data_IF_313668013960
#
_entry.id   IF_313668013960
#
_cell.length_a   1.000
_cell.length_b   1.000
_cell.length_c   1.000
_cell.angle_alpha   90.00
_cell.angle_beta   90.00
_cell.angle_gamma   90.00
#
_symmetry.space_group_name_H-M   'P 1'
#
loop_
_entity.id
_entity.type
_entity.pdbx_description
1 polymer ?
#
# COMPACT_ATOMS: atom_id res chain seq x y z
N UNK A 1 -19.73 10.75 -4.10
CA UNK A 1 -18.94 11.59 -4.23
C UNK A 1 -17.41 11.22 -4.08
N UNK A 2 -16.29 11.68 -5.00
CA UNK A 2 -14.99 11.32 -5.22
C UNK A 2 -15.06 12.86 -5.58
N UNK A 3 -13.62 13.39 -4.66
CA UNK A 3 -13.08 14.47 -4.78
C UNK A 3 -11.38 14.29 -4.95
N UNK A 4 -10.78 14.97 -5.33
CA UNK A 4 -9.14 14.81 -6.09
C UNK A 4 -9.08 16.37 -6.45
N UNK A 5 -7.77 16.49 -5.75
CA UNK A 5 -6.96 17.39 -5.10
C UNK A 5 -5.77 17.32 -6.08
N UNK A 6 -5.61 18.23 -6.79
CA UNK A 6 -4.37 18.78 -7.89
C UNK A 6 -3.80 19.46 -6.97
N UNK A 7 -2.54 20.52 -7.42
CA UNK A 7 -1.88 21.60 -7.55
C UNK A 7 -2.74 22.69 -8.37
N UNK A 8 -2.84 22.04 -9.65
CA UNK A 8 -3.41 22.83 -10.57
C UNK A 8 -5.15 22.68 -10.72
N UNK A 9 -5.90 22.15 -10.08
CA UNK A 9 -7.19 21.60 -10.13
C UNK A 9 -7.31 20.40 -9.01
N UNK A 10 -8.86 20.52 -9.21
CA UNK A 10 -9.82 20.06 -8.03
C UNK A 10 -11.35 19.64 -9.27
N UNK A 11 -11.29 18.31 -9.40
CA UNK A 11 -12.45 17.40 -9.59
C UNK A 11 -13.23 17.01 -8.58
N UNK A 12 -14.47 17.14 -8.76
CA UNK A 12 -15.86 16.82 -8.07
C UNK A 12 -16.48 15.85 -9.05
N UNK A 13 -16.57 14.53 -8.62
CA UNK A 13 -17.57 13.82 -9.85
C UNK A 13 -18.69 12.87 -8.46
N UNK A 14 -19.54 12.09 -9.15
CA UNK A 14 -20.92 11.75 -8.57
C UNK A 14 -21.39 11.29 -9.72
N UNK A 15 -22.64 10.47 -9.36
CA UNK A 15 -23.51 9.16 -10.09
C UNK A 15 -24.33 10.47 -11.25
N UNK A 16 -23.73 11.12 -12.67
CA UNK A 16 -23.98 12.05 -13.39
C UNK A 16 -23.82 13.26 -13.65
N UNK A 17 -22.69 13.29 -12.67
CA UNK A 17 -21.59 14.80 -13.30
C UNK A 17 -20.50 14.48 -12.55
N UNK A 18 -19.70 15.61 -13.04
CA UNK A 18 -18.17 15.44 -13.10
C UNK A 18 -18.29 17.31 -13.10
N UNK A 19 -17.37 18.37 -12.01
CA UNK A 19 -17.11 19.01 -12.08
C UNK A 19 -15.89 19.84 -11.82
N UNK A 20 -14.98 19.94 -12.59
CA UNK A 20 -13.83 19.88 -12.72
C UNK A 20 -13.44 21.73 -12.60
N UNK A 21 -12.50 22.23 -11.85
CA UNK A 21 -12.41 23.62 -11.49
C UNK A 21 -10.58 23.48 -11.56
N UNK A 22 -10.63 24.23 -12.83
CA UNK A 22 -9.09 24.70 -12.98
C UNK A 22 -8.20 26.17 -12.45
N UNK A 23 -7.40 26.15 -12.07
CA UNK A 23 -6.32 27.40 -11.67
C UNK A 23 -7.44 27.55 -10.92
N UNK A 24 -7.08 26.79 -9.04
CA UNK A 24 -7.38 27.09 -8.24
C UNK A 24 -6.39 28.35 -7.40
N UNK A 25 -6.92 29.30 -7.09
CA UNK A 25 -6.63 30.15 -5.61
C UNK A 25 -6.56 28.72 -4.72
N UNK A 26 -5.58 28.80 -3.98
CA UNK A 26 -5.58 28.01 -2.85
C UNK A 26 -6.99 28.45 -1.66
N UNK A 27 -7.45 29.89 -2.14
CA UNK A 27 -8.92 30.01 -1.40
C UNK A 27 -10.01 29.22 -1.88
N UNK A 28 -10.45 28.49 -2.98
CA UNK A 28 -11.62 27.51 -3.23
C UNK A 28 -11.44 26.23 -2.63
N UNK A 29 -10.33 25.36 -2.37
CA UNK A 29 -10.36 23.80 -1.47
C UNK A 29 -10.90 24.22 -0.16
N UNK A 30 -11.00 25.39 0.40
CA UNK A 30 -11.64 25.33 1.86
C UNK A 30 -13.06 25.31 1.89
N UNK A 31 -13.79 26.24 1.00
CA UNK A 31 -14.89 26.42 0.42
C UNK A 31 -15.50 25.36 0.06
N UNK A 32 -14.80 24.85 -0.40
CA UNK A 32 -15.30 23.22 -1.37
C UNK A 32 -15.27 22.26 -0.57
N UNK A 33 -14.25 22.31 0.54
CA UNK A 33 -14.93 20.80 1.07
C UNK A 33 -16.06 21.30 2.31
N UNK A 34 -16.00 22.47 2.81
CA UNK A 34 -17.01 22.62 3.61
C UNK A 34 -18.37 22.45 2.90
N UNK A 35 -18.52 22.81 2.01
CA UNK A 35 -19.66 22.32 0.91
C UNK A 35 -20.14 21.00 0.36
N UNK A 36 -19.41 20.18 0.51
CA UNK A 36 -19.04 18.73 0.15
C UNK A 36 -18.51 17.70 1.69
N UNK A 37 -19.84 17.50 2.24
CA UNK A 37 -19.42 16.38 3.58
C UNK A 37 -19.36 15.46 3.14
N UNK A 38 -20.39 14.95 1.94
CA UNK A 38 -20.98 13.53 1.72
C UNK A 38 -20.17 13.13 0.82
N UNK A 39 -18.37 13.65 0.31
CA UNK A 39 -17.08 12.90 -0.18
C UNK A 39 -16.98 11.66 0.25
N UNK A 40 -17.30 10.74 -0.10
CA UNK A 40 -16.80 9.12 -0.37
C UNK A 40 -15.29 8.84 0.02
N UNK A 41 -14.88 8.99 -1.11
CA UNK A 41 -13.55 8.56 -1.95
C UNK A 41 -12.88 10.71 -1.90
N UNK A 42 -12.03 10.38 -0.93
CA UNK A 42 -10.67 11.50 -1.21
C UNK A 42 -9.57 11.12 -1.83
N UNK A 43 -9.39 11.92 -3.23
CA UNK A 43 -7.68 12.05 -3.52
C UNK A 43 -7.12 12.85 -3.81
N UNK A 44 -6.61 13.07 -2.80
CA UNK A 44 -4.87 14.25 -2.73
C UNK A 44 -3.51 14.08 -3.23
N UNK A 45 -3.22 14.26 -4.57
CA UNK A 45 -2.07 13.68 -5.41
C UNK A 45 -0.32 14.57 -5.19
N UNK A 46 -0.80 15.96 -4.28
CA UNK A 46 0.56 16.56 -3.93
C UNK A 46 0.26 17.53 -2.98
N UNK A 47 1.14 17.03 -1.80
CA UNK A 47 1.31 17.77 -0.29
C UNK A 47 0.79 19.15 -0.70
N UNK A 48 1.76 19.67 -1.23
CA UNK A 48 1.22 21.34 -1.89
C UNK A 48 0.23 21.95 -2.03
N UNK A 49 -1.02 21.22 -2.30
CA UNK A 49 -2.19 20.87 -2.60
C UNK A 49 -3.10 21.14 -1.26
N UNK A 50 -2.75 21.03 -0.06
CA UNK A 50 -2.95 21.22 1.24
C UNK A 50 -1.90 21.89 2.12
N UNK A 51 -0.75 22.72 1.52
CA UNK A 51 0.19 23.35 2.26
C UNK A 51 -0.83 24.60 3.14
N UNK A 52 -1.27 25.57 2.82
CA UNK A 52 -2.03 26.20 3.91
C UNK A 52 -3.68 25.87 3.85
N UNK A 53 -4.03 24.94 3.81
CA UNK A 53 -5.23 24.40 4.34
C UNK A 53 -5.61 23.82 5.97
N UNK A 54 -6.29 24.64 6.51
CA UNK A 54 -6.73 24.56 7.77
C UNK A 54 -7.16 22.87 7.82
N UNK A 55 -6.35 22.02 8.78
CA UNK A 55 -6.44 20.71 8.82
C UNK A 55 -7.55 20.86 9.68
N UNK A 56 -8.01 21.46 10.51
CA UNK A 56 -9.95 21.15 11.31
C UNK A 56 -10.75 21.02 10.08
N UNK A 57 -10.62 21.68 8.90
CA UNK A 57 -12.01 21.56 7.42
C UNK A 57 -12.06 19.85 7.47
N UNK A 58 -10.59 19.09 7.58
CA UNK A 58 -11.10 18.10 7.30
C UNK A 58 -12.01 16.63 7.60
N UNK A 59 -11.95 17.86 9.49
CA UNK A 59 -12.35 16.56 10.74
C UNK A 59 -14.07 16.62 9.97
N UNK A 60 -14.45 17.86 9.37
CA UNK A 60 -15.97 17.76 9.01
C UNK A 60 -16.29 17.05 7.79
N UNK A 61 -15.40 15.99 6.74
CA UNK A 61 -15.74 15.18 6.29
C UNK A 61 -15.46 13.91 6.37
N UNK A 62 -16.47 13.54 7.34
CA UNK A 62 -17.32 12.24 8.67
C UNK A 62 -17.39 11.14 7.39
N UNK A 63 -17.54 11.45 6.37
CA UNK A 63 -18.00 10.36 5.30
C UNK A 63 -16.95 9.70 4.20
N UNK A 64 -16.05 10.05 4.43
CA UNK A 64 -14.77 9.90 3.61
C UNK A 64 -14.28 8.25 4.13
N UNK A 65 -14.91 7.17 3.02
CA UNK A 65 -13.90 6.10 3.29
C UNK A 65 -13.25 4.94 2.32
N UNK A 66 -12.50 6.04 1.64
CA UNK A 66 -11.15 5.52 0.73
C UNK A 66 -10.22 7.03 0.26
N UNK A 67 -9.34 6.88 1.32
CA UNK A 67 -8.41 7.65 1.24
C UNK A 67 -7.06 7.38 0.49
N UNK A 68 -6.58 8.39 -0.71
CA UNK A 68 -5.79 8.20 -1.98
C UNK A 68 -4.72 9.53 -1.26
N UNK A 69 -3.65 9.38 -1.04
CA UNK A 69 -2.38 10.91 -0.77
C UNK A 69 -1.32 10.16 -1.28
N UNK A 70 -0.21 11.39 -1.43
CA UNK A 70 0.86 11.15 -1.52
C UNK A 70 1.90 10.51 -1.12
N UNK A 71 2.30 10.20 -1.15
CA UNK A 71 3.85 9.36 -0.02
C UNK A 71 4.49 10.73 0.03
N UNK A 72 4.86 11.81 -0.50
CA UNK A 72 5.44 13.19 0.23
C UNK A 72 4.89 13.86 1.25
N UNK A 73 3.86 13.06 1.61
CA UNK A 73 2.96 13.93 3.06
C UNK A 73 4.02 13.52 4.13
N UNK A 74 4.72 12.47 3.62
CA UNK A 74 5.97 11.72 4.51
C UNK A 74 7.09 12.81 4.90
N UNK A 75 8.07 13.75 3.73
CA UNK A 75 8.75 13.61 3.60
C UNK A 75 9.06 15.12 4.81
N UNK A 76 8.16 15.31 5.35
CA UNK A 76 8.55 16.75 6.84
C UNK A 76 7.24 16.59 7.60
N UNK A 77 7.86 16.89 8.78
CA UNK A 77 6.92 17.53 9.89
C UNK A 77 5.69 18.75 9.84
N UNK A 78 6.28 19.68 8.82
CA UNK A 78 4.84 20.28 8.92
C UNK A 78 3.72 19.96 8.63
N UNK A 79 3.49 18.77 7.66
CA UNK A 79 2.32 17.99 6.92
C UNK A 79 2.11 17.04 8.50
N UNK A 80 2.31 17.09 9.59
CA UNK A 80 2.00 16.55 10.37
C UNK A 80 0.87 16.55 10.58
N UNK A 81 0.04 17.80 11.09
CA UNK A 81 -0.91 17.77 11.00
C UNK A 81 -2.37 17.53 10.37
N UNK A 82 -1.77 17.75 9.57
CA UNK A 82 -2.95 17.23 7.89
C UNK A 82 -2.40 15.69 8.17
N UNK A 83 -1.83 14.93 8.45
CA UNK A 83 -2.02 13.60 8.07
C UNK A 83 -3.01 13.11 9.30
N UNK A 84 -2.52 13.62 10.27
CA UNK A 84 -3.17 13.39 11.62
C UNK A 84 -4.52 13.45 11.71
N UNK A 85 -5.31 14.41 10.96
CA UNK A 85 -6.85 15.12 10.42
C UNK A 85 -6.93 14.40 9.30
N UNK A 86 -5.91 13.45 8.37
CA UNK A 86 -7.11 12.58 7.41
C UNK A 86 -7.04 11.07 8.06
N UNK A 87 -6.09 10.83 8.72
CA UNK A 87 -6.26 9.87 9.57
C UNK A 87 -7.11 9.57 10.45
N UNK A 88 -7.65 10.54 11.31
CA UNK A 88 -8.83 10.49 12.09
C UNK A 88 -10.51 10.76 11.06
N UNK A 89 -10.50 10.05 10.04
CA UNK A 89 -11.14 9.86 9.14
C UNK A 89 -11.92 8.31 9.81
N UNK A 90 -13.02 7.88 10.39
CA UNK A 90 -13.86 7.18 11.50
C UNK A 90 -14.14 5.62 10.30
N UNK A 91 -14.76 6.04 9.03
CA UNK A 91 -15.16 5.16 8.33
C UNK A 91 -14.61 4.72 7.02
N UNK A 92 -12.66 4.92 7.42
CA UNK A 92 -12.03 4.59 6.49
C UNK A 92 -12.14 3.10 6.71
N UNK A 93 -12.21 2.61 4.90
CA UNK A 93 -12.04 1.13 4.65
C UNK A 93 -10.97 0.74 3.76
N UNK A 94 -10.42 2.15 3.09
CA UNK A 94 -9.43 2.02 2.11
C UNK A 94 -7.95 2.95 2.30
N UNK A 95 -6.74 2.67 2.63
CA UNK A 95 -5.98 3.62 2.37
C UNK A 95 -4.79 3.49 1.55
N UNK A 96 -4.35 4.35 0.84
CA UNK A 96 -3.67 4.51 0.23
C UNK A 96 -2.60 5.29 0.03
N UNK A 97 -1.21 5.20 0.02
CA UNK A 97 -0.19 5.67 0.10
C UNK A 97 0.68 5.42 -0.98
N UNK A 98 0.62 6.73 -1.86
CA UNK A 98 1.20 6.51 -3.18
C UNK A 98 1.95 7.45 -3.77
N UNK A 99 3.89 6.81 -4.33
CA UNK A 99 4.17 7.34 -5.49
C UNK A 99 3.90 7.81 -6.80
N UNK A 100 3.78 8.95 -7.43
CA UNK A 100 3.49 8.66 -9.05
C UNK A 100 4.37 8.42 -9.21
N UNK A 101 4.63 7.72 -10.92
CA UNK A 101 5.82 7.33 -11.50
C UNK A 101 6.79 8.82 -12.11
N UNK A 102 6.51 10.33 -11.93
CA UNK A 102 6.88 11.22 -11.98
C UNK A 102 7.38 11.98 -10.80
N UNK A 103 7.35 11.43 -9.60
CA UNK A 103 8.00 11.82 -8.28
C UNK A 103 8.95 10.96 -8.17
N UNK A 104 10.06 11.93 -7.54
CA UNK A 104 10.87 11.62 -6.95
C UNK A 104 11.30 10.52 -6.29
N UNK A 105 12.20 9.67 -6.06
CA UNK A 105 12.34 8.43 -4.92
C UNK A 105 12.81 9.58 -3.72
N UNK A 106 12.13 9.67 -2.39
CA UNK A 106 12.60 9.94 -1.05
C UNK A 106 12.43 8.89 -0.22
N UNK A 107 13.62 8.63 0.20
CA UNK A 107 13.74 7.81 1.42
C UNK A 107 13.54 8.51 2.60
N UNK A 108 13.10 9.72 2.55
CA UNK A 108 12.50 10.79 3.79
C UNK A 108 10.84 10.35 3.92
N UNK A 109 10.34 9.71 3.08
CA UNK A 109 9.14 9.88 3.02
C UNK A 109 8.90 8.48 4.22
N UNK A 110 9.37 8.88 5.47
CA UNK A 110 9.05 7.66 6.44
C UNK A 110 7.80 8.07 7.64
N UNK A 111 6.81 6.55 7.50
CA UNK A 111 5.66 6.76 8.08
C UNK A 111 6.37 6.24 9.86
N UNK A 112 5.93 7.47 10.64
CA UNK A 112 6.02 6.65 12.08
C UNK A 112 5.01 6.31 12.90
N UNK A 113 5.06 5.22 13.68
CA UNK A 113 4.06 4.80 15.05
C UNK A 113 3.38 5.79 15.37
N UNK A 114 3.80 7.09 15.78
CA UNK A 114 2.38 8.35 16.19
C UNK A 114 1.59 8.34 14.77
N UNK A 115 2.06 8.60 13.64
CA UNK A 115 1.01 8.66 12.92
C UNK A 115 0.30 7.39 12.31
N UNK A 116 0.56 6.38 12.76
CA UNK A 116 -0.41 4.81 12.55
C UNK A 116 -1.55 4.87 13.77
N UNK A 117 -0.93 5.16 15.35
CA UNK A 117 -2.22 5.34 16.06
C UNK A 117 -2.98 6.14 15.81
N UNK A 118 -3.26 7.39 15.03
CA UNK A 118 -3.74 8.63 14.76
C UNK A 118 -4.99 7.58 13.56
N UNK A 119 -4.95 6.74 12.90
CA UNK A 119 -5.47 6.17 12.11
C UNK A 119 -6.78 5.33 13.14
N UNK A 120 -7.85 6.15 12.99
CA UNK A 120 -9.00 6.10 14.07
C UNK A 120 -9.75 5.09 13.51
N UNK A 121 -10.27 4.86 12.20
CA UNK A 121 -10.54 3.88 11.98
C UNK A 121 -10.62 2.71 11.98
N UNK A 122 -11.99 1.70 12.58
CA UNK A 122 -11.64 0.63 13.09
C UNK A 122 -11.75 -0.70 12.09
N UNK A 123 -11.86 -0.40 10.59
CA UNK A 123 -12.72 -1.04 9.88
C UNK A 123 -12.12 -0.83 8.37
N UNK A 124 -10.60 -0.60 8.44
CA UNK A 124 -9.47 -0.34 7.20
C UNK A 124 -9.20 -2.09 7.28
N UNK A 125 -9.44 -2.43 5.36
CA UNK A 125 -9.20 -3.46 4.75
C UNK A 125 -8.43 -3.49 3.67
N UNK A 126 -8.04 -2.28 3.08
CA UNK A 126 -7.53 -2.54 1.73
C UNK A 126 -6.09 -1.49 2.12
N UNK A 127 -4.87 -1.75 2.35
CA UNK A 127 -4.26 -0.73 2.94
C UNK A 127 -2.90 -0.91 1.34
N UNK A 128 -2.49 0.09 0.73
CA UNK A 128 -1.46 0.38 0.11
C UNK A 128 -0.35 1.50 0.99
N UNK A 129 0.85 1.00 0.52
CA UNK A 129 2.22 1.67 0.91
C UNK A 129 2.89 1.82 -0.38
N UNK A 130 3.26 2.70 -0.81
CA UNK A 130 3.82 2.98 -1.81
C UNK A 130 4.67 4.22 -2.12
N UNK A 131 6.10 4.04 -1.81
CA UNK A 131 7.13 5.10 -1.96
C UNK A 131 7.19 5.98 -0.54
N UNK A 132 6.77 5.13 0.39
CA UNK A 132 7.23 4.94 1.56
C UNK A 132 8.08 4.40 2.24
N UNK A 133 8.86 4.83 3.33
CA UNK A 133 9.98 4.21 4.09
C UNK A 133 8.87 3.19 5.52
N UNK A 134 8.96 2.00 6.22
CA UNK A 134 8.04 1.22 6.96
C UNK A 134 9.23 0.35 7.88
N UNK A 135 9.83 0.59 8.94
CA UNK A 135 9.98 -0.62 9.76
C UNK A 135 9.40 -1.58 10.03
N UNK A 136 9.58 -2.63 10.92
CA UNK A 136 9.01 -3.70 11.25
C UNK A 136 8.15 -3.61 12.34
N UNK A 137 8.21 -2.39 13.14
CA UNK A 137 7.43 -1.87 13.89
C UNK A 137 6.20 -1.25 13.90
N UNK A 138 6.30 -0.33 12.63
CA UNK A 138 5.59 0.31 12.17
C UNK A 138 4.69 -0.71 11.28
N UNK A 139 5.17 -1.17 10.67
CA UNK A 139 4.24 -2.74 10.03
C UNK A 139 3.99 -3.26 10.82
N UNK A 140 4.37 -3.83 12.10
CA UNK A 140 3.31 -4.61 13.36
C UNK A 140 2.38 -4.04 13.62
N UNK A 141 2.57 -2.68 13.84
CA UNK A 141 1.55 -1.61 14.82
C UNK A 141 0.21 -2.21 13.59
N UNK A 142 0.17 -1.60 12.41
CA UNK A 142 -0.38 -1.50 11.42
C UNK A 142 -1.43 -3.34 11.40
N UNK A 143 -0.85 -4.19 11.70
CA UNK A 143 -1.32 -5.32 11.37
C UNK A 143 -1.68 -5.81 12.49
N UNK A 144 -1.68 -4.94 13.98
CA UNK A 144 -2.01 -5.58 15.39
C UNK A 144 -3.23 -4.51 14.86
N UNK A 145 -3.29 -3.58 14.59
CA UNK A 145 -4.75 -2.13 14.69
C UNK A 145 -5.93 -3.47 13.89
N UNK A 146 -5.40 -3.70 12.46
CA UNK A 146 -5.90 -3.76 11.59
C UNK A 146 -6.13 -5.69 11.36
N UNK A 147 -6.07 -6.69 12.42
CA UNK A 147 -5.78 -7.68 12.71
C UNK A 147 -7.07 -8.52 12.11
N UNK A 148 -8.34 -8.29 12.54
CA UNK A 148 -9.90 -8.62 12.62
C UNK A 148 -10.44 -8.50 10.82
N UNK A 149 -9.82 -7.29 10.40
CA UNK A 149 -10.26 -6.69 9.19
C UNK A 149 -9.38 -6.26 7.65
N UNK A 150 -7.70 -6.56 7.74
CA UNK A 150 -6.92 -6.09 6.70
C UNK A 150 -7.41 -7.34 5.98
N UNK A 151 -7.67 -7.20 5.09
CA UNK A 151 -8.17 -8.25 3.38
C UNK A 151 -6.92 -8.57 2.49
N UNK A 152 -6.22 -6.45 1.95
CA UNK A 152 -5.79 -6.57 0.99
C UNK A 152 -4.75 -5.37 1.59
N UNK A 153 -2.98 -6.58 1.45
CA UNK A 153 -1.76 -5.10 1.69
C UNK A 153 -1.20 -5.49 0.64
N UNK A 154 -0.52 -4.39 -0.15
CA UNK A 154 0.15 -4.10 -0.68
C UNK A 154 1.17 -3.11 -0.26
N UNK A 155 2.49 -4.54 -0.63
CA UNK A 155 3.80 -3.31 -0.06
C UNK A 155 4.71 -3.20 -0.80
N UNK A 156 4.06 -3.90 -2.36
CA UNK A 156 4.95 -3.11 -3.35
C UNK A 156 5.45 -1.67 -4.06
N UNK A 157 6.68 -1.37 -3.83
CA UNK A 157 6.80 0.05 -3.68
C UNK A 157 7.27 0.58 -2.17
N UNK A 158 7.31 -0.05 -1.56
CA UNK A 158 7.16 0.21 -0.28
C UNK A 158 8.91 -0.06 0.00
N UNK A 159 9.57 0.79 0.84
CA UNK A 159 10.97 0.63 1.18
C UNK A 159 10.85 0.17 2.52
N UNK A 160 11.26 -0.95 2.85
CA UNK A 160 11.16 -1.89 4.15
C UNK A 160 12.74 -2.36 4.31
N UNK A 161 13.36 -1.85 5.56
CA UNK A 161 14.98 -2.40 5.63
C UNK A 161 15.13 -3.99 6.14
N UNK A 162 15.87 -4.92 5.18
CA UNK A 162 16.10 -5.91 5.30
C UNK A 162 16.31 -7.09 6.50
N UNK A 163 16.51 -6.16 7.54
CA UNK A 163 16.63 -6.65 8.94
C UNK A 163 15.64 -6.68 9.72
N UNK A 164 14.17 -6.01 9.14
CA UNK A 164 12.86 -6.55 9.70
C UNK A 164 12.14 -7.31 8.74
N UNK A 165 13.10 -8.46 8.40
CA UNK A 165 12.05 -9.35 7.41
C UNK A 165 11.33 -10.35 8.72
N UNK A 166 11.61 -10.70 9.06
CA UNK A 166 11.64 -11.81 10.42
C UNK A 166 9.93 -10.90 11.34
N UNK A 167 10.20 -9.96 11.44
CA UNK A 167 9.35 -9.19 12.17
C UNK A 167 8.35 -8.97 11.20
N UNK A 168 7.98 -8.21 10.52
CA UNK A 168 7.19 -8.07 9.00
C UNK A 168 6.49 -9.45 8.92
N UNK A 169 6.82 -10.69 8.21
CA UNK A 169 6.47 -11.89 8.20
C UNK A 169 5.68 -12.23 9.51
N UNK A 170 6.23 -12.07 10.66
CA UNK A 170 5.45 -12.44 11.65
C UNK A 170 4.06 -11.44 11.77
N UNK A 171 4.00 -10.11 11.82
CA UNK A 171 3.22 -9.54 11.76
C UNK A 171 1.95 -9.73 10.68
N UNK A 172 2.65 -10.24 9.64
CA UNK A 172 1.59 -10.38 8.29
C UNK A 172 0.96 -11.70 8.85
N UNK A 173 1.72 -12.62 9.40
CA UNK A 173 0.73 -14.01 9.75
C UNK A 173 -0.22 -13.70 10.54
N UNK A 174 0.02 -13.06 11.56
CA UNK A 174 -1.04 -13.09 12.36
C UNK A 174 -2.20 -12.43 11.91
N UNK A 175 -2.51 -11.46 10.32
CA UNK A 175 -3.84 -11.22 10.02
C UNK A 175 -4.77 -12.18 8.98
N UNK A 176 -5.95 -12.17 10.33
CA UNK A 176 -6.65 -13.48 10.42
C UNK A 176 -7.95 -13.35 8.97
N UNK A 177 -7.84 -12.30 8.01
CA UNK A 177 -8.46 -11.86 7.16
C UNK A 177 -7.54 -11.72 5.22
N UNK A 178 -6.06 -11.90 5.52
CA UNK A 178 -5.94 -11.60 4.44
C UNK A 178 -5.73 -12.69 3.55
N UNK A 179 -6.19 -11.76 2.06
CA UNK A 179 -6.62 -12.79 1.08
C UNK A 179 -6.18 -12.14 -0.29
N UNK A 180 -5.09 -10.72 0.01
CA UNK A 180 -4.34 -10.02 -1.01
C UNK A 180 -3.02 -9.84 -0.58
N UNK A 181 -1.50 -9.93 -0.53
CA UNK A 181 -0.34 -9.47 -0.36
C UNK A 181 0.27 -9.29 -1.33
N UNK A 182 0.98 -8.28 -1.55
CA UNK A 182 2.04 -7.94 -2.39
C UNK A 182 3.45 -7.26 -1.62
N UNK A 183 4.46 -8.02 -1.64
CA UNK A 183 5.68 -7.80 -1.26
C UNK A 183 6.54 -6.90 -1.37
N UNK A 184 7.44 -6.45 -0.55
CA UNK A 184 8.50 -5.49 -1.30
C UNK A 184 9.58 -6.55 -1.25
N UNK A 185 10.78 -5.93 -2.78
CA UNK A 185 11.83 -6.28 -3.39
C UNK A 185 12.30 -6.69 -1.81
N UNK A 186 12.02 -5.59 -1.13
CA UNK A 186 13.09 -5.64 -0.04
C UNK A 186 12.83 -6.82 1.26
N UNK A 187 11.94 -7.71 1.19
CA UNK A 187 11.68 -8.60 1.97
C UNK A 187 11.53 -9.49 1.10
N UNK A 188 11.15 -9.84 -0.15
CA UNK A 188 11.30 -10.85 -0.62
C UNK A 188 11.10 -10.28 -2.32
N UNK A 189 12.47 -11.42 -2.72
CA UNK A 189 12.17 -11.09 -4.24
C UNK A 189 12.42 -12.75 -5.23
N UNK A 190 12.65 -12.74 -6.25
CA UNK A 190 12.92 -13.64 -7.25
C UNK A 190 14.52 -13.87 -7.40
N UNK A 191 15.28 -14.18 -6.89
CA UNK A 191 16.71 -14.27 -7.36
C UNK A 191 17.75 -14.85 -7.16
N UNK A 192 18.89 -15.10 -7.85
CA UNK A 192 19.77 -15.80 -7.98
C UNK A 192 20.75 -15.33 -6.26
N UNK A 193 20.85 -13.84 -6.19
CA UNK A 193 21.33 -13.43 -4.96
C UNK A 193 20.79 -13.36 -3.88
N UNK A 194 19.58 -13.71 -3.83
CA UNK A 194 18.58 -13.80 -2.40
C UNK A 194 18.90 -14.65 -1.52
N UNK A 195 19.50 -16.17 -2.09
CA UNK A 195 19.91 -16.89 -1.24
C UNK A 195 20.76 -17.05 -0.07
N UNK A 196 21.70 -16.12 -0.28
CA UNK A 196 22.81 -15.61 0.51
C UNK A 196 22.47 -14.82 1.38
N UNK A 197 21.74 -13.61 1.08
CA UNK A 197 21.22 -12.54 1.80
C UNK A 197 20.16 -12.64 2.83
N UNK A 198 19.59 -13.80 2.94
CA UNK A 198 18.39 -14.35 3.34
C UNK A 198 18.24 -16.27 3.12
N UNK A 199 19.23 -16.38 4.58
CA UNK A 199 19.79 -17.88 4.78
C UNK A 199 18.37 -18.49 5.12
N UNK A 200 17.18 -18.25 6.17
CA UNK A 200 16.25 -19.12 6.41
C UNK A 200 15.14 -17.53 6.52
N UNK A 201 14.28 -17.86 4.74
CA UNK A 201 12.82 -17.01 4.82
C UNK A 201 12.14 -17.39 5.90
N UNK A 202 11.25 -16.49 6.03
CA UNK A 202 10.36 -16.86 7.40
C UNK A 202 8.90 -16.92 5.90
N UNK A 203 8.24 -18.02 6.94
CA UNK A 203 7.40 -18.52 5.95
C UNK A 203 5.63 -18.18 6.14
N UNK A 204 4.98 -17.97 5.09
CA UNK A 204 3.67 -17.40 4.97
C UNK A 204 2.85 -18.48 5.36
N UNK A 205 3.00 -20.18 5.52
CA UNK A 205 2.31 -20.61 5.63
C UNK A 205 0.62 -20.57 7.13
N UNK A 206 0.77 -19.65 7.79
CA UNK A 206 -0.05 -19.32 8.74
C UNK A 206 -1.08 -18.60 8.20
N UNK A 207 -0.61 -17.88 7.32
CA UNK A 207 -1.78 -17.23 6.75
C UNK A 207 -2.88 -17.65 5.64
N UNK A 208 -3.51 -18.49 6.30
CA UNK A 208 -4.81 -19.51 6.17
C UNK A 208 -6.02 -18.50 5.32
N UNK A 209 -5.72 -17.28 4.79
CA UNK A 209 -7.29 -16.94 4.08
C UNK A 209 -6.13 -16.59 2.78
N UNK A 210 -4.62 -16.44 2.54
CA UNK A 210 -4.24 -15.68 1.64
C UNK A 210 -4.71 -16.65 0.38
N UNK A 211 -4.93 -15.99 -0.48
CA UNK A 211 -4.97 -16.57 -1.70
C UNK A 211 -4.53 -15.60 -3.29
N UNK A 212 -3.93 -14.71 -2.91
CA UNK A 212 -3.06 -13.78 -4.04
C UNK A 212 -1.82 -13.21 -3.60
N UNK A 213 -0.84 -13.76 -4.30
CA UNK A 213 1.08 -13.12 -3.81
C UNK A 213 1.24 -12.52 -4.89
N UNK A 214 1.86 -11.43 -4.76
CA UNK A 214 2.62 -10.90 -5.91
C UNK A 214 4.03 -10.71 -5.21
N UNK A 215 5.21 -10.99 -5.74
CA UNK A 215 6.58 -10.43 -5.52
C UNK A 215 7.34 -9.79 -7.24
N UNK A 216 8.10 -9.46 -6.73
CA UNK A 216 9.21 -8.92 -7.59
C UNK A 216 9.74 -10.26 -7.83
N UNK A 217 10.16 -10.15 -9.37
CA UNK A 217 11.85 -11.11 -10.21
C UNK A 217 12.79 -9.69 -10.29
N UNK A 218 14.21 -9.89 -10.31
CA UNK A 218 14.83 -9.32 -11.06
C UNK A 218 16.16 -9.66 -11.07
N UNK A 219 16.19 -11.54 -11.15
CA UNK A 219 17.52 -12.09 -11.73
C UNK A 219 16.82 -13.73 -12.12
N UNK A 220 15.73 -13.94 -12.92
CA UNK A 220 15.14 -14.85 -13.02
C UNK A 220 15.72 -16.34 -12.11
N UNK A 221 16.04 -16.98 -10.90
CA UNK A 221 15.57 -18.33 -10.62
C UNK A 221 14.93 -19.53 -10.01
N UNK A 222 14.55 -20.42 -10.93
CA UNK A 222 13.54 -21.13 -10.88
C UNK A 222 13.79 -21.97 -9.56
N UNK A 223 15.15 -22.02 -8.96
CA UNK A 223 14.89 -23.20 -7.61
C UNK A 223 14.83 -22.06 -6.84
N UNK A 224 14.91 -20.64 -7.03
CA UNK A 224 14.14 -19.84 -5.55
C UNK A 224 12.55 -19.55 -6.25
N UNK A 225 11.60 -19.92 -7.20
CA UNK A 225 10.77 -20.09 -7.70
C UNK A 225 9.87 -21.32 -6.58
N UNK A 226 11.05 -22.12 -7.22
CA UNK A 226 10.12 -23.62 -6.13
C UNK A 226 10.24 -23.39 -4.71
N UNK A 227 11.42 -22.88 -4.01
CA UNK A 227 11.69 -22.69 -2.73
C UNK A 227 10.39 -21.75 -2.23
N UNK A 228 10.06 -20.58 -3.09
CA UNK A 228 8.55 -19.76 -2.58
C UNK A 228 7.62 -20.27 -2.24
N UNK A 229 7.38 -21.08 -3.33
CA UNK A 229 6.08 -22.00 -3.51
C UNK A 229 5.71 -23.38 -2.67
N UNK A 230 7.12 -23.41 -2.08
CA UNK A 230 7.03 -24.83 -1.19
C UNK A 230 7.28 -24.48 0.43
N UNK A 231 8.22 -23.68 0.70
CA UNK A 231 8.48 -23.46 2.03
C UNK A 231 7.79 -22.40 2.13
N UNK A 232 8.13 -21.17 1.36
CA UNK A 232 7.44 -19.80 1.90
C UNK A 232 5.95 -19.59 1.91
N UNK A 233 5.38 -19.61 0.87
CA UNK A 233 3.80 -19.53 0.39
C UNK A 233 2.86 -20.64 0.97
N UNK A 234 1.44 -20.15 1.46
CA UNK A 234 0.65 -21.28 2.46
C UNK A 234 0.08 -21.98 0.97
N UNK A 235 -0.31 -23.70 1.54
CA UNK A 235 -1.11 -24.25 0.19
C UNK A 235 -2.57 -23.98 -0.50
N UNK A 236 -3.19 -23.17 0.38
CA UNK A 236 -4.25 -22.03 -0.06
C UNK A 236 -4.20 -21.19 -1.20
N UNK A 237 -2.72 -20.84 -1.74
CA UNK A 237 -2.38 -19.68 -2.61
C UNK A 237 -3.19 -20.02 -4.23
N UNK A 238 -4.14 -19.47 -4.54
CA UNK A 238 -4.75 -19.52 -6.13
C UNK A 238 -4.10 -19.12 -6.77
N UNK A 239 -3.77 -18.16 -6.55
CA UNK A 239 -2.67 -16.87 -7.74
C UNK A 239 -1.49 -16.11 -7.16
N UNK A 240 -0.26 -16.57 -7.91
CA UNK A 240 0.84 -16.03 -7.52
C UNK A 240 0.83 -15.31 -8.97
N UNK A 241 1.25 -13.53 -8.80
CA UNK A 241 1.75 -13.01 -9.81
C UNK A 241 3.48 -13.01 -9.47
N UNK A 242 3.88 -12.47 -10.74
CA UNK A 242 5.34 -12.15 -10.60
C UNK A 242 5.44 -11.16 -11.41
N UNK A 243 6.04 -10.11 -10.67
CA UNK A 243 6.46 -8.71 -11.39
C UNK A 243 7.94 -9.21 -12.41
N UNK A 244 7.82 -9.60 -13.49
CA UNK A 244 9.14 -9.20 -13.92
C UNK A 244 9.71 -8.96 -15.64
N UNK A 245 10.55 -7.95 -14.85
CA UNK A 245 10.50 -7.01 -16.24
C UNK A 245 10.79 -7.53 -17.52
N UNK A 246 12.02 -8.73 -16.93
CA UNK A 246 13.04 -9.09 -18.39
C UNK A 246 11.92 -10.02 -18.84
N UNK A 247 10.82 -10.70 -18.16
CA UNK A 247 10.33 -11.65 -18.88
C UNK A 247 11.05 -13.05 -19.04
N UNK A 248 11.75 -13.37 -18.42
CA UNK A 248 12.46 -14.60 -18.42
C UNK A 248 12.36 -15.67 -18.27
N UNK A 249 11.86 -15.35 -16.42
CA UNK A 249 10.66 -16.60 -15.94
C UNK A 249 9.32 -17.54 -16.67
N UNK A 250 9.21 -16.84 -17.57
CA UNK A 250 8.04 -17.44 -18.40
C UNK A 250 8.12 -18.33 -19.08
N UNK A 251 9.61 -18.57 -20.03
CA UNK A 251 10.23 -19.83 -20.11
C UNK A 251 10.53 -20.49 -19.24
N UNK A 252 10.96 -20.60 -18.04
CA UNK A 252 11.28 -21.60 -17.00
C UNK A 252 10.30 -22.48 -16.48
N UNK A 253 9.32 -22.04 -16.38
CA UNK A 253 8.15 -22.08 -15.44
C UNK A 253 7.23 -22.83 -16.55
N UNK A 254 7.17 -22.90 -17.96
CA UNK A 254 6.32 -23.49 -18.75
C UNK A 254 7.18 -24.93 -19.04
N UNK A 255 8.76 -25.27 -18.24
CA UNK A 255 9.29 -26.40 -18.67
C UNK A 255 8.99 -27.12 -17.56
N UNK A 256 9.12 -26.05 -16.03
CA UNK A 256 9.30 -26.72 -14.72
C UNK A 256 8.33 -26.96 -13.91
N UNK A 257 7.09 -26.36 -14.31
CA UNK A 257 6.15 -26.43 -13.38
C UNK A 257 4.31 -26.54 -13.48
N UNK A 258 4.39 -27.35 -14.53
CA UNK A 258 3.13 -28.02 -15.04
C UNK A 258 2.13 -28.54 -13.68
N UNK A 259 2.95 -28.96 -12.66
CA UNK A 259 2.30 -29.58 -11.61
C UNK A 259 1.47 -28.59 -10.20
N UNK A 260 1.97 -27.06 -10.87
CA UNK A 260 1.77 -26.31 -9.55
C UNK A 260 -0.17 -26.02 -9.44
N UNK A 261 -0.73 -26.32 -8.77
CA UNK A 261 -2.30 -25.98 -8.27
C UNK A 261 -2.15 -24.44 -8.09
N UNK A 262 -1.39 -23.77 -8.13
CA UNK A 262 -1.34 -22.14 -8.26
C UNK A 262 -1.15 -21.85 -9.28
N UNK A 263 -2.14 -20.50 -10.14
CA UNK A 263 -2.35 -20.07 -11.02
C UNK A 263 -1.21 -19.00 -11.32
N UNK A 264 -0.03 -19.07 -11.69
CA UNK A 264 1.01 -18.39 -11.89
C UNK A 264 0.92 -16.95 -13.41
N UNK A 265 0.88 -15.92 -12.70
CA UNK A 265 0.63 -14.83 -13.80
C UNK A 265 2.09 -13.68 -13.86
N UNK A 266 2.53 -13.24 -14.99
CA UNK A 266 3.72 -12.80 -14.90
C UNK A 266 3.22 -11.12 -15.86
N UNK A 267 3.71 -10.51 -14.82
CA UNK A 267 3.35 -9.04 -15.05
C UNK A 267 4.66 -8.14 -16.01
N UNK A 268 4.99 -7.49 -16.83
CA UNK A 268 6.04 -6.41 -16.67
C UNK A 268 6.33 -5.22 -15.87
#
# INVERSE_FOLDING_TARGET
MCCSIRVDGITLSGKGFIIEVDQHSESIIVPLLKRCPLIRKLAIHDKHALRNVNSSILHDLVNVHELYISSNFFTESQYESIIDSLFSFSKLHLLHIQQRYNDDKCHRNIICERQVTKLTSTSLNDIKLQGVVITGSVLKLFCLKYQKTLEKLCLLGALIPSEDVFICFQAINNLDHLTCLTLAPSLYSISTTNKSFFKNYPSLKNSKMLKLVAVYVSKPDISQLKLFLQQILPSNVEQLILYDESYRIAYQIEQELNELKCKVLILK
#
